data_IF_294905481356
#
_entry.id   IF_294905481356
#
_cell.length_a   1.000
_cell.length_b   1.000
_cell.length_c   1.000
_cell.angle_alpha   90.00
_cell.angle_beta   90.00
_cell.angle_gamma   90.00
#
_symmetry.space_group_name_H-M   'P 1'
#
loop_
_entity.id
_entity.type
_entity.pdbx_description
1 polymer ?
#
# COMPACT_ATOMS: atom_id res chain seq x y z
N UNK A 1 14.13 -12.79 1.52
CA UNK A 1 13.95 -11.52 0.93
C UNK A 1 12.55 -10.96 2.46
N UNK A 2 12.46 -9.76 2.52
CA UNK A 2 11.36 -8.91 2.82
C UNK A 2 11.27 -7.35 1.98
N UNK A 3 10.37 -7.53 1.44
CA UNK A 3 9.99 -6.34 0.44
C UNK A 3 9.13 -4.95 1.13
N UNK A 4 9.09 -3.92 0.93
CA UNK A 4 8.32 -3.21 1.59
C UNK A 4 7.93 -2.33 -0.39
N UNK A 5 6.45 -1.98 -0.49
CA UNK A 5 6.11 -1.34 -1.22
C UNK A 5 6.30 -0.25 -1.36
N UNK A 6 7.47 0.20 -2.44
CA UNK A 6 7.87 2.13 -2.46
C UNK A 6 6.43 2.75 -2.39
N UNK A 7 6.21 4.33 -1.87
CA UNK A 7 5.43 5.26 -1.86
C UNK A 7 3.94 5.10 -1.39
N UNK A 8 3.47 4.00 -0.52
CA UNK A 8 2.36 3.27 -0.64
C UNK A 8 2.50 3.12 1.26
N UNK A 9 1.53 3.30 1.78
CA UNK A 9 1.28 2.42 3.22
C UNK A 9 -0.01 1.80 3.36
N UNK A 10 -0.13 0.32 3.84
CA UNK A 10 -1.50 -0.16 3.99
C UNK A 10 -2.22 -0.30 5.33
N UNK A 11 -2.92 -0.24 4.79
CA UNK A 11 -3.65 -0.53 6.55
C UNK A 11 -3.02 -1.59 7.59
N UNK A 12 -3.01 -1.55 8.82
CA UNK A 12 -2.20 -2.97 9.21
C UNK A 12 -3.45 -3.80 9.42
N UNK A 13 -2.63 -5.11 9.96
CA UNK A 13 -3.53 -6.44 9.57
C UNK A 13 -4.84 -6.11 10.56
N UNK A 14 -4.92 -5.90 11.70
CA UNK A 14 -6.41 -5.35 12.71
C UNK A 14 -6.76 -4.37 12.66
N UNK A 15 -6.49 -3.34 11.17
CA UNK A 15 -6.77 -1.76 11.21
C UNK A 15 -7.74 -2.46 10.59
N UNK A 16 -8.99 -1.83 10.12
CA UNK A 16 -10.10 -2.16 9.00
C UNK A 16 -9.77 -1.63 7.42
N UNK A 17 -10.13 -2.40 6.46
CA UNK A 17 -9.45 -2.59 5.71
C UNK A 17 -8.35 -3.53 5.11
N UNK A 18 -7.45 -3.65 6.45
CA UNK A 18 -5.86 -4.59 6.42
C UNK A 18 -6.18 -5.95 6.04
N UNK A 19 -7.28 -6.80 6.58
CA UNK A 19 -7.26 -8.22 5.92
C UNK A 19 -7.33 -7.90 4.27
N UNK A 20 -8.34 -7.32 3.61
CA UNK A 20 -8.88 -6.79 2.38
C UNK A 20 -7.38 -6.21 1.63
N UNK A 21 -6.82 -5.48 2.13
CA UNK A 21 -5.93 -5.45 1.30
C UNK A 21 -4.78 -6.30 1.23
N UNK A 22 -4.43 -7.05 2.19
CA UNK A 22 -3.61 -8.47 2.17
C UNK A 22 -4.40 -8.91 1.39
N UNK A 23 -5.67 -9.38 1.26
CA UNK A 23 -6.35 -10.43 0.45
C UNK A 23 -6.28 -9.72 -1.82
N UNK A 24 -5.95 -8.60 -1.36
CA UNK A 24 -5.97 -8.17 -2.69
C UNK A 24 -4.50 -8.84 -3.25
N UNK A 25 -3.69 -8.19 -2.42
CA UNK A 25 -2.06 -7.88 -2.52
C UNK A 25 -1.87 -10.22 -2.62
N UNK A 26 -2.21 -10.38 -1.92
CA UNK A 26 -1.92 -12.40 -1.93
C UNK A 26 -2.81 -12.49 -3.82
N UNK A 27 -4.13 -12.39 -4.13
CA UNK A 27 -4.91 -12.59 -5.22
C UNK A 27 -3.99 -12.15 -5.98
N UNK A 28 -3.27 -10.96 -6.47
CA UNK A 28 -1.97 -10.46 -7.31
C UNK A 28 -1.03 -11.26 -7.38
N UNK A 29 -0.19 -11.52 -6.26
CA UNK A 29 1.25 -11.72 -6.15
C UNK A 29 1.43 -13.17 -5.59
N UNK A 30 0.69 -13.75 -5.21
CA UNK A 30 0.60 -15.16 -4.89
C UNK A 30 0.59 -16.35 -5.80
N UNK A 31 2.37 -16.98 -5.48
CA UNK A 31 2.98 -18.30 -6.20
C UNK A 31 3.13 -17.61 -8.10
N UNK A 32 2.95 -15.68 -8.45
CA UNK A 32 3.33 -15.70 -9.22
C UNK A 32 4.84 -14.84 -9.24
N UNK A 33 5.31 -14.86 -10.65
CA UNK A 33 6.66 -14.36 -10.78
C UNK A 33 6.29 -12.55 -10.17
N UNK A 34 7.23 -12.08 -9.27
CA UNK A 34 7.44 -10.87 -9.21
C UNK A 34 8.39 -9.99 -9.28
N UNK A 35 7.75 -8.89 -10.41
CA UNK A 35 9.61 -7.77 -10.62
C UNK A 35 9.83 -7.08 -9.66
N UNK A 36 10.78 -7.49 -9.37
CA UNK A 36 11.03 -6.16 -8.09
C UNK A 36 12.36 -5.02 -8.63
N UNK A 37 12.20 -3.45 -8.30
CA UNK A 37 12.61 -2.77 -8.75
C UNK A 37 13.38 -2.07 -7.38
N UNK A 38 14.24 -2.76 -7.07
CA UNK A 38 14.94 -2.57 -5.68
C UNK A 38 14.87 -0.61 -5.40
N UNK A 39 14.87 0.14 -4.36
CA UNK A 39 15.30 1.08 -4.74
C UNK A 39 16.16 2.05 -3.23
N UNK A 40 15.67 1.32 -2.41
CA UNK A 40 16.82 1.71 -0.79
C UNK A 40 16.83 0.70 0.00
N UNK A 41 17.37 0.31 1.16
CA UNK A 41 17.26 -0.29 1.93
C UNK A 41 16.68 0.60 3.13
N UNK A 42 15.56 -0.10 3.84
CA UNK A 42 15.07 0.85 5.49
C UNK A 42 15.57 0.05 6.35
N UNK A 43 15.25 1.05 7.46
CA UNK A 43 16.27 1.17 8.92
C UNK A 43 16.01 -0.32 9.76
N UNK A 44 14.95 -1.14 9.19
CA UNK A 44 14.47 -2.15 9.36
C UNK A 44 14.95 -3.65 8.47
N UNK A 45 16.14 -3.03 7.69
CA UNK A 45 16.59 -3.92 6.89
C UNK A 45 15.70 -4.74 5.45
N UNK A 46 14.63 -4.25 5.36
CA UNK A 46 13.64 -4.42 4.55
C UNK A 46 14.11 -3.81 3.28
N UNK A 47 14.31 -4.21 2.17
CA UNK A 47 14.17 -3.66 0.65
C UNK A 47 12.73 -2.54 0.03
N UNK A 48 12.83 -2.01 -0.19
CA UNK A 48 12.13 -1.01 -0.47
C UNK A 48 12.28 -0.65 -2.05
N UNK A 49 10.77 -1.07 -2.58
CA UNK A 49 11.14 -1.80 -3.79
C UNK A 49 9.69 -0.87 -4.88
N UNK A 50 9.64 -0.61 -6.05
CA UNK A 50 8.81 -1.01 -7.09
C UNK A 50 8.54 -2.52 -6.95
N UNK A 51 7.05 -3.31 -7.35
CA UNK A 51 7.03 -4.07 -7.49
C UNK A 51 5.68 -4.80 -8.16
N UNK A 52 5.90 -5.68 -9.70
CA UNK A 52 5.07 -6.20 -10.42
C UNK A 52 4.27 -6.96 -10.10
N UNK A 53 3.82 -7.90 -9.89
CA UNK A 53 3.00 -9.21 -10.74
C UNK A 53 2.16 -9.20 -11.23
N UNK A 54 2.05 -10.18 -12.42
CA UNK A 54 1.46 -10.29 -13.62
C UNK A 54 1.24 -9.17 -14.38
N UNK A 55 2.75 -8.31 -14.45
CA UNK A 55 2.50 -7.34 -15.16
C UNK A 55 1.72 -6.18 -14.87
N UNK A 56 1.17 -5.82 -13.39
CA UNK A 56 0.64 -4.98 -12.82
C UNK A 56 1.31 -4.40 -12.25
N UNK A 57 1.14 -3.57 -11.88
CA UNK A 57 1.79 -2.36 -10.28
C UNK A 57 1.24 -2.69 -9.40
N UNK A 58 1.66 -3.07 -7.82
CA UNK A 58 1.22 -3.46 -7.42
C UNK A 58 0.93 -1.81 -6.31
N UNK A 59 1.52 -0.83 -6.33
CA UNK A 59 1.09 0.29 -5.42
C UNK A 59 0.15 0.58 -6.27
N UNK A 60 0.07 1.20 -7.55
CA UNK A 60 -1.02 1.60 -8.19
C UNK A 60 -2.28 0.35 -8.27
N UNK A 61 -2.39 -0.66 -8.01
CA UNK A 61 -3.64 -1.51 -7.75
C UNK A 61 -3.77 -1.07 -6.95
N UNK A 62 -3.24 -1.39 -4.99
CA UNK A 62 -3.69 -0.94 -4.09
C UNK A 62 -4.65 0.34 -4.12
N UNK A 63 -3.66 1.27 -4.32
CA UNK A 63 -4.50 2.78 -4.33
C UNK A 63 -6.14 2.75 -5.34
N UNK A 64 -6.33 2.06 -6.40
CA UNK A 64 -7.07 1.88 -7.21
C UNK A 64 -7.84 1.71 -6.80
N UNK A 65 -7.75 0.27 -5.50
CA UNK A 65 -9.05 -0.39 -4.99
C UNK A 65 -9.44 0.56 -3.68
N UNK A 66 -8.60 1.78 -3.63
CA UNK A 66 -8.53 2.14 -1.76
C UNK A 66 -8.25 1.24 -1.27
N UNK A 67 -7.52 0.74 -1.09
CA UNK A 67 -6.62 -0.68 -0.37
C UNK A 67 -5.07 0.00 0.67
N UNK A 68 -4.89 1.44 0.08
CA UNK A 68 -3.77 1.87 0.46
C UNK A 68 -3.85 3.44 0.03
N UNK A 69 -2.69 4.48 1.05
CA UNK A 69 -2.54 5.62 0.95
C UNK A 69 -1.36 5.83 0.58
N UNK A 70 -1.15 6.99 -0.29
CA UNK A 70 0.35 7.26 -0.87
C UNK A 70 0.78 8.11 0.39
N UNK A 71 2.25 7.13 0.78
CA UNK A 71 3.08 8.14 1.54
C UNK A 71 3.92 9.05 1.36
N UNK A 72 3.30 10.27 1.63
CA UNK A 72 3.95 11.50 1.26
C UNK A 72 5.35 11.59 1.23
N UNK A 73 5.77 11.14 2.59
CA UNK A 73 7.65 11.16 2.89
C UNK A 73 8.41 10.67 1.73
N UNK A 74 7.91 9.85 1.09
CA UNK A 74 8.38 8.48 -0.01
C UNK A 74 7.75 8.84 -1.05
N UNK A 75 6.96 9.75 -1.68
CA UNK A 75 6.30 9.73 -2.75
C UNK A 75 7.24 10.64 -3.96
N UNK A 76 8.60 10.92 -3.65
CA UNK A 76 9.22 11.72 -4.89
C UNK A 76 9.78 10.65 -5.37
N UNK A 77 9.29 10.77 -7.17
CA UNK A 77 9.41 10.03 -7.90
C UNK A 77 8.18 9.11 -8.48
N UNK A 78 7.13 9.33 -7.43
CA UNK A 78 5.85 8.18 -7.13
C UNK A 78 3.91 9.44 -7.44
N UNK A 79 4.79 10.45 -8.04
CA UNK A 79 3.73 11.44 -8.19
C UNK A 79 2.62 10.69 -8.83
N UNK A 80 2.95 10.07 -9.72
CA UNK A 80 1.41 9.25 -10.92
C UNK A 80 0.66 8.59 -9.72
N UNK A 81 0.67 8.57 -8.32
CA UNK A 81 -0.02 7.64 -7.33
C UNK A 81 -0.65 8.66 -6.73
N UNK A 82 -0.47 9.96 -6.76
CA UNK A 82 -1.65 10.32 -6.03
C UNK A 82 -3.03 10.58 -6.82
N UNK A 83 -3.42 10.80 -8.55
CA UNK A 83 -4.05 10.97 -9.01
C UNK A 83 -5.56 9.64 -8.71
N UNK A 84 -4.25 8.50 -8.52
CA UNK A 84 -5.15 7.24 -8.05
C UNK A 84 -5.94 7.23 -6.85
N UNK A 85 -5.05 7.38 -5.60
CA UNK A 85 -5.61 7.75 -4.55
C UNK A 85 -6.88 8.86 -4.61
N UNK A 86 -7.34 9.97 -5.06
CA UNK A 86 -7.60 11.02 -5.26
C UNK A 86 -9.18 9.97 -5.83
N UNK A 87 -9.17 9.92 -7.17
CA UNK A 87 -9.55 8.66 -7.83
C UNK A 87 -10.91 7.63 -6.91
N UNK A 88 -9.99 6.93 -6.47
CA UNK A 88 -10.21 5.91 -5.17
C UNK A 88 -11.20 6.34 -4.38
N UNK A 89 -10.87 7.81 -3.89
CA UNK A 89 -11.73 8.58 -2.71
C UNK A 89 -13.09 9.37 -3.42
N UNK A 90 -12.72 9.81 -4.21
CA UNK A 90 -13.87 10.06 -5.24
C UNK A 90 -15.08 9.57 -5.62
N UNK A 91 -14.90 8.05 -5.93
CA UNK A 91 -15.58 6.91 -6.05
C UNK A 91 -15.95 6.30 -4.93
N UNK A 92 -15.45 6.49 -3.53
CA UNK A 92 -15.66 6.00 -2.37
C UNK A 92 -15.34 4.51 -2.49
N UNK A 93 -14.16 4.01 -2.99
CA UNK A 93 -13.64 2.41 -2.98
C UNK A 93 -12.66 2.47 -1.75
N UNK A 94 -12.81 0.53 -1.33
CA UNK A 94 -12.29 0.46 -0.31
C UNK A 94 -12.11 1.38 1.35
N UNK A 95 -10.99 1.33 1.58
CA UNK A 95 -11.09 2.34 2.83
C UNK A 95 -11.82 3.32 3.10
N UNK A 96 -11.87 4.39 1.60
CA UNK A 96 -12.76 5.94 1.70
C UNK A 96 -14.55 5.80 1.85
N UNK A 97 -14.61 3.87 1.60
CA UNK A 97 -16.31 4.81 1.91
C UNK A 97 -16.28 4.79 3.65
N UNK A 98 -15.36 4.72 4.29
CA UNK A 98 -15.20 5.40 6.10
C UNK A 98 -15.74 6.73 5.97
N UNK A 99 -16.67 7.23 6.50
CA UNK A 99 -17.08 8.81 6.74
C UNK A 99 -15.45 9.45 7.38
N UNK A 100 -14.69 9.11 8.29
CA UNK A 100 -13.26 9.20 8.65
C UNK A 100 -11.83 8.19 8.29
N UNK A 101 -11.81 7.86 6.99
CA UNK A 101 -11.10 6.93 7.42
C UNK A 101 -9.38 7.54 7.82
N UNK A 102 -9.14 6.52 8.85
CA UNK A 102 -7.50 6.70 9.30
C UNK A 102 -6.51 6.02 8.39
N UNK A 103 -5.59 6.67 8.89
CA UNK A 103 -4.50 6.50 7.55
C UNK A 103 -3.35 5.57 8.73
N UNK A 104 -2.46 4.85 8.10
CA UNK A 104 -1.81 3.38 9.04
C UNK A 104 -1.06 3.96 10.03
N UNK A 105 -0.38 5.33 9.22
CA UNK A 105 0.80 5.65 10.60
C UNK A 105 -0.16 6.59 11.48
N UNK A 106 -1.07 6.88 11.70
CA UNK A 106 -2.10 7.31 12.51
C UNK A 106 -2.65 6.16 13.46
N UNK A 107 -2.85 5.29 13.02
CA UNK A 107 -2.89 3.69 13.73
C UNK A 107 -2.12 3.36 14.48
N UNK A 108 -1.01 3.41 13.92
CA UNK A 108 0.55 2.96 14.55
C UNK A 108 0.62 4.08 15.82
N UNK A 109 0.52 4.96 15.44
CA UNK A 109 1.08 6.06 16.82
C UNK A 109 -0.28 5.42 18.18
N UNK A 110 -1.64 5.17 17.71
CA UNK A 110 -2.42 5.26 18.69
C UNK A 110 -2.58 3.52 19.52
N UNK A 111 -2.06 2.63 18.44
CA UNK A 111 -2.24 1.26 18.96
C UNK A 111 -1.09 0.41 18.93
N UNK A 112 0.15 1.20 18.27
CA UNK A 112 1.20 0.52 18.27
C UNK A 112 1.11 -0.72 17.04
N UNK A 113 2.13 -1.68 16.38
CA UNK A 113 2.05 -2.32 15.21
C UNK A 113 1.24 -3.55 15.58
N UNK A 114 0.53 -3.68 15.01
CA UNK A 114 -0.07 -5.07 15.55
C UNK A 114 0.20 -6.29 14.62
N UNK A 115 0.81 -6.93 15.25
CA UNK A 115 1.47 -8.05 14.60
C UNK A 115 0.50 -9.31 13.90
#
# INVERSE_FOLDING_TARGET
MQVRIAAIDAPERRQRFGPEARSRLTLLCWQQRAHITPLEKDKYGRTVAQVSCQGQDVASTQLRAGLAWVYTPYAHGFEYLQPLQAQARMEHRGLWVQTRPQPPWSYRQRYGRGH
#
